data_IF_097514970094
#
_entry.id   IF_097514970094
#
_cell.length_a   1.000
_cell.length_b   1.000
_cell.length_c   1.000
_cell.angle_alpha   90.00
_cell.angle_beta   90.00
_cell.angle_gamma   90.00
#
_symmetry.space_group_name_H-M   'P 1'
#
loop_
_entity.id
_entity.type
_entity.pdbx_description
1 polymer ?
#
# COMPACT_ATOMS: atom_id res chain seq x y z
N UNK A 1 -2.45 -3.93 -4.54
CA UNK A 1 -2.16 -2.51 -4.39
C UNK A 1 -3.32 -2.06 -3.84
N UNK A 2 -4.07 -1.34 -3.44
CA UNK A 2 -5.07 -0.55 -3.06
C UNK A 2 -5.33 0.87 -3.09
N UNK A 3 -5.94 1.84 -3.98
CA UNK A 3 -6.35 3.05 -3.35
C UNK A 3 -8.00 3.37 -2.46
N UNK A 4 -7.87 4.35 -1.65
CA UNK A 4 -9.30 4.70 -1.16
C UNK A 4 -9.88 5.48 -2.39
N UNK A 5 -11.10 5.39 -2.28
CA UNK A 5 -12.29 5.84 -3.83
C UNK A 5 -12.14 7.33 -3.20
N UNK A 6 -12.81 8.03 -4.16
CA UNK A 6 -12.84 9.44 -4.27
C UNK A 6 -14.05 9.79 -3.03
N UNK A 7 -13.86 10.44 -2.44
CA UNK A 7 -15.13 11.05 -0.89
C UNK A 7 -15.09 10.31 0.18
N UNK A 8 -13.93 8.88 0.01
CA UNK A 8 -13.32 8.48 1.60
C UNK A 8 -12.91 8.94 2.12
N UNK A 9 -11.32 9.93 1.46
CA UNK A 9 -10.24 10.85 1.97
C UNK A 9 -10.29 11.91 1.07
N UNK A 10 -9.18 13.16 1.50
CA UNK A 10 -8.88 14.23 0.65
C UNK A 10 -8.31 14.38 -0.20
N UNK A 11 -7.85 14.73 -1.44
CA UNK A 11 -7.07 14.19 -2.90
C UNK A 11 -5.74 13.93 -2.48
N UNK A 12 -5.47 14.89 -1.53
CA UNK A 12 -3.43 14.36 -1.06
C UNK A 12 -3.45 13.46 -0.18
N UNK A 13 -4.42 12.79 0.13
CA UNK A 13 -4.73 11.39 0.78
C UNK A 13 -4.53 10.10 -0.48
N UNK A 14 -5.31 10.30 -1.45
CA UNK A 14 -5.44 9.10 -2.23
C UNK A 14 -4.16 8.88 -2.97
N UNK A 15 -3.43 8.35 -2.00
CA UNK A 15 -1.93 7.35 -2.49
C UNK A 15 -2.46 5.85 -2.32
N UNK A 16 -1.68 5.50 -3.22
CA UNK A 16 -1.37 3.41 -2.94
C UNK A 16 -0.91 3.18 -1.77
N UNK A 17 -2.22 2.33 -1.27
CA UNK A 17 -1.43 1.54 -0.04
C UNK A 17 -1.07 -0.12 -0.25
N UNK A 18 0.29 -0.49 0.17
CA UNK A 18 0.59 -2.15 0.11
C UNK A 18 -0.60 -2.87 1.26
N UNK A 19 -0.76 -4.17 0.65
CA UNK A 19 -1.46 -5.02 1.81
C UNK A 19 -0.38 -6.02 1.62
N UNK A 20 -0.31 -6.55 2.65
CA UNK A 20 -0.01 -7.84 2.80
C UNK A 20 -0.93 -8.79 2.14
N UNK A 21 -0.89 -9.75 1.61
CA UNK A 21 -1.70 -10.90 1.55
C UNK A 21 -2.33 -11.73 2.57
N UNK A 22 -3.38 -11.37 2.93
CA UNK A 22 -3.71 -12.36 4.00
C UNK A 22 -3.54 -13.87 4.13
N UNK A 23 -3.26 -14.29 4.64
CA UNK A 23 -3.25 -15.99 4.99
C UNK A 23 -4.25 -16.18 5.98
N UNK A 24 -5.59 -16.68 5.53
CA UNK A 24 -6.54 -17.48 6.07
C UNK A 24 -7.79 -16.70 5.89
N UNK A 25 -8.65 -16.91 6.49
CA UNK A 25 -10.32 -16.32 5.95
C UNK A 25 -10.05 -14.81 5.11
N UNK A 26 -11.30 -14.54 4.58
CA UNK A 26 -11.77 -13.38 4.26
C UNK A 26 -11.77 -12.26 5.64
N UNK A 27 -10.55 -11.26 5.78
CA UNK A 27 -10.81 -10.39 6.74
C UNK A 27 -11.63 -9.67 6.63
N UNK A 28 -12.75 -8.78 7.74
CA UNK A 28 -13.41 -7.78 7.86
C UNK A 28 -12.92 -6.79 7.13
N UNK A 29 -11.87 -6.38 7.46
CA UNK A 29 -11.40 -5.30 6.45
C UNK A 29 -9.48 -5.55 6.14
N UNK A 30 -9.61 -4.58 4.80
CA UNK A 30 -7.97 -4.80 4.87
C UNK A 30 -6.67 -3.81 5.59
N UNK A 31 -5.85 -4.19 6.01
CA UNK A 31 -5.28 -3.52 6.79
C UNK A 31 -3.39 -3.07 6.04
N UNK A 32 -3.20 -1.42 5.48
CA UNK A 32 -2.35 -1.24 5.09
C UNK A 32 -0.77 -1.82 5.50
N UNK A 33 0.24 -1.92 5.04
CA UNK A 33 1.83 -1.49 5.98
C UNK A 33 1.98 -0.36 7.00
N UNK A 34 0.77 0.70 6.08
CA UNK A 34 1.18 1.97 7.13
C UNK A 34 0.36 1.87 8.55
N UNK A 35 -0.55 0.82 8.56
CA UNK A 35 -1.45 0.91 9.50
C UNK A 35 -3.03 1.43 9.44
N UNK A 36 -3.55 1.89 8.00
CA UNK A 36 -4.64 2.32 7.79
C UNK A 36 -5.59 1.35 7.37
N UNK A 37 -6.75 0.98 8.06
CA UNK A 37 -7.55 0.16 7.91
C UNK A 37 -8.39 1.06 6.41
N UNK A 38 -9.09 -0.08 5.80
CA UNK A 38 -9.79 -0.43 4.80
C UNK A 38 -10.71 -0.98 4.74
N UNK A 39 -11.90 -0.65 4.64
CA UNK A 39 -13.21 -1.55 4.75
C UNK A 39 -14.01 -1.59 3.28
N UNK A 40 -14.49 -2.79 2.91
CA UNK A 40 -14.85 -3.33 1.64
C UNK A 40 -16.10 -1.68 1.17
N UNK A 41 -15.54 -1.80 -0.07
CA UNK A 41 -16.38 -0.54 -0.74
C UNK A 41 -15.57 0.80 -0.55
N UNK A 42 -14.60 1.48 0.11
CA UNK A 42 -13.74 2.22 0.54
C UNK A 42 -12.69 1.67 -0.33
N UNK A 43 -11.93 1.18 -1.31
CA UNK A 43 -10.97 1.40 -1.88
C UNK A 43 -11.43 0.78 -3.35
N UNK A 44 -10.52 1.14 -4.33
CA UNK A 44 -10.27 0.65 -5.22
C UNK A 44 -8.72 -0.49 -5.71
N UNK A 45 -8.73 -2.01 -5.94
CA UNK A 45 -7.94 -2.51 -6.14
C UNK A 45 -6.79 -1.97 -7.75
N UNK A 46 -5.63 -2.02 -7.43
CA UNK A 46 -4.46 -1.42 -9.02
C UNK A 46 -4.06 -2.49 -9.07
N UNK A 47 -3.68 -3.08 -10.45
CA UNK A 47 -3.26 -3.55 -11.49
C UNK A 47 -1.63 -3.75 -11.16
N UNK A 48 -1.55 -2.51 -10.99
CA UNK A 48 0.01 -1.79 -10.70
C UNK A 48 0.25 -0.97 -9.79
N UNK A 49 1.56 -0.09 -9.63
CA UNK A 49 1.63 1.12 -8.93
C UNK A 49 1.29 2.49 -9.77
N UNK A 50 -0.05 3.31 -9.69
CA UNK A 50 -0.52 3.99 -10.48
C UNK A 50 -0.76 5.09 -9.28
N UNK A 51 -0.11 6.51 -9.64
CA UNK A 51 -0.08 7.35 -8.66
C UNK A 51 0.73 7.37 -7.47
N UNK A 52 0.78 8.28 -6.79
CA UNK A 52 1.96 8.17 -5.81
C UNK A 52 1.57 7.46 -4.70
N UNK A 53 2.50 6.38 -4.39
CA UNK A 53 2.44 5.48 -3.20
C UNK A 53 2.39 6.08 -1.99
N UNK A 54 1.75 5.78 -0.68
CA UNK A 54 2.36 6.12 0.70
C UNK A 54 3.76 5.81 1.30
N UNK A 55 4.10 7.11 1.48
CA UNK A 55 5.25 6.81 1.94
C UNK A 55 6.07 5.96 3.12
N UNK A 56 4.97 5.59 3.98
CA UNK A 56 5.12 4.48 4.87
C UNK A 56 4.94 3.04 4.37
N UNK A 57 4.04 3.00 3.42
CA UNK A 57 4.38 1.78 2.48
C UNK A 57 5.50 1.31 2.03
N UNK A 58 6.14 2.37 1.34
CA UNK A 58 6.69 2.11 0.40
C UNK A 58 8.22 1.57 1.32
N UNK A 59 8.40 2.49 2.48
CA UNK A 59 9.91 2.51 3.55
C UNK A 59 9.73 1.22 3.88
N UNK A 60 8.48 0.34 4.34
CA UNK A 60 8.29 -0.71 4.93
C UNK A 60 8.44 -1.89 4.16
N UNK A 61 8.31 -1.56 2.37
CA UNK A 61 7.77 -2.69 1.62
C UNK A 61 9.25 -3.49 0.90
N UNK A 62 10.32 -1.79 1.55
CA UNK A 62 11.84 -1.79 1.04
C UNK A 62 12.80 -3.18 1.95
N UNK A 63 13.13 -4.38 1.29
CA UNK A 63 14.10 -5.09 1.20
C UNK A 63 15.10 -4.71 2.18
N UNK A 64 15.26 -5.64 3.49
CA UNK A 64 16.45 -5.33 4.21
C UNK A 64 17.70 -5.60 3.75
N UNK A 65 18.13 -4.21 3.44
CA UNK A 65 19.43 -4.35 2.47
C UNK A 65 20.73 -5.08 3.32
N UNK A 66 21.44 -6.20 2.74
CA UNK A 66 22.37 -6.84 2.66
C UNK A 66 23.03 -7.15 1.24
N UNK A 67 22.68 -5.58 0.29
CA UNK A 67 23.20 -5.61 -0.87
C UNK A 67 22.76 -4.93 -1.94
N UNK A 68 23.36 -3.76 -1.65
CA UNK A 68 23.07 -3.12 -3.03
C UNK A 68 24.16 -1.47 -3.37
N UNK A 69 25.22 -2.23 -3.28
CA UNK A 69 26.36 -1.14 -3.85
C UNK A 69 27.03 -1.83 -4.61
N UNK A 70 26.63 -2.67 -4.97
CA UNK A 70 27.51 -3.65 -6.03
C UNK A 70 27.86 -2.85 -7.35
N UNK A 71 27.27 -1.57 -8.01
CA UNK A 71 27.61 -0.89 -9.02
C UNK A 71 27.13 0.71 -8.70
N UNK A 72 27.56 0.90 -7.90
CA UNK A 72 28.58 2.21 -7.73
C UNK A 72 29.90 2.25 -8.33
N UNK A 73 30.17 1.68 -9.84
CA UNK A 73 31.06 2.14 -10.73
C UNK A 73 31.53 3.74 -10.87
#
# INVERSE_FOLDING_TARGET
>A
MVRLRRGVVGESRRVCHLIPVPTGPVPGHLTALCGESIFPGEAEVLDGLRGMPCHACLVRSAPSGTGLLANAG
#
